data_IF_795586674845
#
_entry.id   IF_795586674845
#
_cell.length_a   1.000
_cell.length_b   1.000
_cell.length_c   1.000
_cell.angle_alpha   90.00
_cell.angle_beta   90.00
_cell.angle_gamma   90.00
#
_symmetry.space_group_name_H-M   'P 1'
#
loop_
_entity.id
_entity.type
_entity.pdbx_description
1 polymer ?
#
# COMPACT_ATOMS: atom_id res chain seq x y z
N UNK A 1 15.43 -7.54 11.07
CA UNK A 1 14.58 -6.78 10.31
C UNK A 1 13.66 -7.26 9.49
N UNK A 2 14.01 -7.93 8.26
CA UNK A 2 13.08 -8.76 7.23
C UNK A 2 12.07 -9.81 7.82
N UNK A 3 12.55 -10.49 8.67
CA UNK A 3 11.81 -11.65 8.76
C UNK A 3 10.36 -11.07 9.78
N UNK A 4 10.93 -9.96 10.47
CA UNK A 4 9.05 -9.36 11.08
C UNK A 4 8.65 -8.51 9.94
N UNK A 5 9.10 -7.81 8.96
CA UNK A 5 8.52 -7.46 7.99
C UNK A 5 7.83 -8.18 7.34
N UNK A 6 7.72 -9.36 7.15
CA UNK A 6 7.29 -10.97 6.31
C UNK A 6 6.82 -11.19 7.19
N UNK A 7 6.41 -11.29 8.53
CA UNK A 7 5.59 -11.88 9.64
C UNK A 7 4.51 -11.06 9.78
N UNK A 8 4.73 -10.08 9.35
CA UNK A 8 3.69 -8.93 9.55
C UNK A 8 3.14 -8.60 8.07
N UNK A 9 3.31 -9.03 6.74
CA UNK A 9 2.92 -9.28 5.52
C UNK A 9 2.18 -10.33 5.51
N UNK A 10 2.43 -11.23 6.09
CA UNK A 10 1.95 -12.75 6.06
C UNK A 10 -0.20 -12.68 6.91
N UNK A 11 0.29 -11.87 8.10
CA UNK A 11 -0.91 -11.86 8.96
C UNK A 11 -1.91 -10.85 8.23
N UNK A 12 -0.78 -9.72 7.72
CA UNK A 12 -1.59 -8.37 7.15
C UNK A 12 -2.52 -9.30 5.70
N UNK A 13 -2.36 -10.15 4.99
CA UNK A 13 -2.75 -11.03 3.63
C UNK A 13 -3.93 -11.47 4.44
N UNK A 14 -3.61 -12.07 6.03
CA UNK A 14 -4.97 -13.14 6.30
C UNK A 14 -5.90 -11.95 6.85
N UNK A 15 -5.78 -11.48 7.48
CA UNK A 15 -6.37 -10.55 8.05
C UNK A 15 -7.27 -9.68 7.29
N UNK A 16 -6.57 -9.11 5.61
CA UNK A 16 -7.41 -8.26 5.10
C UNK A 16 -7.71 -8.91 4.14
N UNK A 17 -8.29 -10.34 4.18
CA UNK A 17 -8.88 -11.26 3.02
C UNK A 17 -10.65 -11.18 4.30
N UNK A 18 -10.13 -11.30 5.52
CA UNK A 18 -11.48 -11.35 6.16
C UNK A 18 -11.89 -9.83 6.25
N UNK A 19 -11.85 -8.64 6.28
CA UNK A 19 -11.63 -7.14 6.49
C UNK A 19 -12.24 -6.84 5.55
N UNK A 20 -12.18 -7.43 4.11
CA UNK A 20 -12.70 -6.98 2.62
C UNK A 20 -13.64 -7.33 2.41
N UNK A 21 -14.40 -8.29 3.10
CA UNK A 21 -16.04 -9.37 3.33
C UNK A 21 -16.69 -8.34 4.25
N UNK A 22 -16.16 -7.57 5.24
CA UNK A 22 -17.49 -6.32 5.70
C UNK A 22 -17.22 -5.24 5.52
N UNK A 23 -16.35 -4.63 4.70
CA UNK A 23 -16.05 -3.26 4.52
C UNK A 23 -15.94 -2.90 2.92
N UNK A 24 -16.05 -1.52 2.53
CA UNK A 24 -16.11 -1.35 1.16
C UNK A 24 -14.61 -1.27 1.00
N UNK A 25 -13.94 -1.65 0.13
CA UNK A 25 -12.74 -1.82 0.05
C UNK A 25 -11.79 -0.32 -0.40
N UNK A 26 -12.93 0.34 -0.46
CA UNK A 26 -12.57 2.24 -0.66
C UNK A 26 -11.29 2.67 0.27
N UNK A 27 -12.43 2.97 1.55
CA UNK A 27 -11.58 2.83 2.78
C UNK A 27 -10.64 2.96 3.03
N UNK A 28 -9.98 1.57 3.36
CA UNK A 28 -8.86 0.97 3.17
C UNK A 28 -7.41 1.49 2.43
N UNK A 29 -7.97 2.19 1.03
CA UNK A 29 -6.78 2.52 0.36
C UNK A 29 -6.59 4.26 1.03
N UNK A 30 -7.11 4.58 1.91
CA UNK A 30 -6.71 5.62 2.41
C UNK A 30 -6.22 5.55 3.90
N UNK A 31 -6.44 4.27 4.57
CA UNK A 31 -6.27 4.39 6.23
C UNK A 31 -4.96 3.51 6.19
N UNK A 32 -4.64 2.33 4.88
CA UNK A 32 -3.38 1.53 5.19
C UNK A 32 -1.88 2.69 4.81
N UNK A 33 -2.14 3.33 3.99
CA UNK A 33 -1.02 4.68 4.17
C UNK A 33 -1.16 5.57 4.70
N UNK A 34 -2.30 6.13 5.49
CA UNK A 34 -1.84 6.71 6.65
C UNK A 34 -1.37 6.58 8.15
N UNK A 35 -1.57 4.89 8.33
CA UNK A 35 -1.33 4.14 9.17
C UNK A 35 0.59 4.43 8.59
N UNK A 36 0.83 3.56 7.84
CA UNK A 36 2.46 3.55 6.99
C UNK A 36 2.71 4.78 7.36
N UNK A 37 2.60 6.12 6.87
CA UNK A 37 3.08 7.12 6.88
C UNK A 37 3.20 7.64 8.40
N UNK A 38 2.23 7.52 9.14
CA UNK A 38 2.35 8.03 11.00
C UNK A 38 3.52 7.20 11.20
N UNK A 39 3.46 6.03 11.24
CA UNK A 39 4.15 4.81 11.91
C UNK A 39 5.79 4.91 11.16
N UNK A 40 6.29 5.52 10.04
CA UNK A 40 7.42 6.01 9.12
C UNK A 40 7.57 7.26 10.22
N UNK A 41 6.92 8.11 10.49
CA UNK A 41 7.33 9.29 11.00
C UNK A 41 7.74 9.01 12.39
N UNK A 42 6.70 8.19 13.37
CA UNK A 42 7.38 7.94 14.69
C UNK A 42 8.57 7.21 14.60
N UNK A 43 8.98 6.32 13.67
CA UNK A 43 9.99 5.35 13.83
C UNK A 43 11.12 6.16 13.54
N UNK A 44 11.01 7.04 13.22
CA UNK A 44 12.13 8.31 12.29
C UNK A 44 12.41 9.28 13.92
N UNK A 45 11.79 9.95 14.17
CA UNK A 45 11.26 10.64 15.58
C UNK A 45 12.16 9.39 16.78
N UNK A 46 11.69 8.57 17.38
CA UNK A 46 12.02 7.62 18.01
C UNK A 46 13.62 6.83 18.03
N UNK A 47 14.62 6.80 17.16
CA UNK A 47 15.49 5.76 16.88
C UNK A 47 16.25 5.06 17.72
N UNK A 48 14.61 4.03 18.29
CA UNK A 48 14.82 3.37 19.20
C UNK A 48 14.81 1.76 19.02
N UNK A 49 15.69 0.77 19.17
CA UNK A 49 16.12 -0.54 18.44
C UNK A 49 13.94 -1.64 18.52
N UNK A 50 13.59 -1.29 19.52
CA UNK A 50 12.28 -1.55 19.97
C UNK A 50 11.15 -1.29 18.40
N UNK A 51 11.40 -0.16 18.48
CA UNK A 51 10.49 1.04 17.97
C UNK A 51 10.72 0.49 16.51
N UNK A 52 11.99 0.34 16.14
CA UNK A 52 12.22 -0.02 14.99
C UNK A 52 11.62 -1.41 14.67
N UNK A 53 11.86 -2.23 15.35
CA UNK A 53 11.08 -3.65 14.99
C UNK A 53 9.57 -3.57 15.00
N UNK A 54 9.09 -2.94 15.73
CA UNK A 54 7.43 -2.82 15.78
C UNK A 54 7.25 -2.03 14.59
N UNK A 55 7.87 -0.71 13.69
CA UNK A 55 7.60 0.04 13.04
C UNK A 55 7.74 -1.04 11.65
N UNK A 56 8.53 -2.13 11.50
CA UNK A 56 8.80 -2.62 10.53
C UNK A 56 7.48 -4.02 10.27
N UNK A 57 7.12 -3.90 11.57
CA UNK A 57 6.37 -5.28 11.51
C UNK A 57 5.07 -4.59 11.00
N UNK A 58 4.47 -3.22 11.36
CA UNK A 58 3.27 -2.64 11.01
C UNK A 58 3.72 -2.42 9.33
N UNK A 59 4.76 -1.35 9.11
CA UNK A 59 5.18 -1.47 8.14
C UNK A 59 4.63 -2.76 6.60
N UNK A 60 5.25 -3.51 7.05
CA UNK A 60 4.79 -5.17 6.75
C UNK A 60 3.73 -5.06 6.45
N UNK A 61 3.17 -5.03 7.80
CA UNK A 61 0.95 -5.11 8.03
C UNK A 61 0.68 -4.05 6.88
N UNK A 62 0.83 -3.06 6.89
CA UNK A 62 0.02 -1.67 6.45
C UNK A 62 0.24 -1.88 4.75
N UNK A 63 1.50 -1.58 4.53
CA UNK A 63 1.80 -1.51 3.39
C UNK A 63 2.17 -2.59 2.43
N UNK A 64 2.59 -3.33 2.80
CA UNK A 64 3.08 -4.85 1.31
C UNK A 64 1.90 -5.70 1.82
N UNK A 65 1.46 -5.92 2.86
CA UNK A 65 0.28 -7.11 2.81
C UNK A 65 -1.11 -6.30 2.50
N UNK A 66 -1.45 -4.73 2.98
CA UNK A 66 -2.73 -4.66 2.85
C UNK A 66 -3.32 -3.67 1.57
N UNK A 67 -2.51 -2.85 1.42
CA UNK A 67 -2.15 -1.87 -0.04
C UNK A 67 -2.10 -2.39 -1.32
N UNK A 68 -1.54 -3.09 -1.89
CA UNK A 68 -1.49 -3.96 -3.12
C UNK A 68 -2.99 -4.60 -3.39
N UNK A 69 -3.36 -5.65 -2.23
CA UNK A 69 -4.08 -6.17 -2.49
C UNK A 69 -5.34 -5.81 -2.76
N UNK A 70 -5.46 -4.51 -1.71
CA UNK A 70 -7.22 -3.83 -2.47
C UNK A 70 -6.76 -3.04 -3.32
N UNK A 71 -5.93 -1.99 -3.69
CA UNK A 71 -5.27 -1.91 -5.01
C UNK A 71 -5.91 -2.64 -6.19
N UNK A 72 -5.47 -3.90 -6.07
CA UNK A 72 -5.84 -4.72 -7.09
C UNK A 72 -7.34 -5.29 -7.02
N UNK A 73 -7.95 -5.30 -6.14
CA UNK A 73 -9.43 -5.69 -5.91
C UNK A 73 -9.72 -4.70 -6.72
N UNK A 74 -9.61 -3.44 -5.98
CA UNK A 74 -10.48 -2.21 -7.02
C UNK A 74 -10.29 -2.22 -8.23
N UNK A 75 -9.43 -1.58 -8.59
CA UNK A 75 -8.99 -2.09 -9.71
C UNK A 75 -9.65 -3.27 -10.58
N UNK A 76 -9.78 -4.40 -10.43
CA UNK A 76 -10.79 -5.66 -10.79
C UNK A 76 -12.15 -5.38 -11.03
N UNK A 77 -12.81 -4.65 -9.78
CA UNK A 77 -13.95 -3.96 -9.87
C UNK A 77 -14.23 -3.03 -10.39
N UNK A 78 -13.76 -2.09 -10.96
CA UNK A 78 -13.63 -0.66 -12.23
C UNK A 78 -13.74 -1.35 -13.65
N UNK A 79 -12.88 -2.88 -13.65
CA UNK A 79 -12.85 -3.22 -14.93
C UNK A 79 -13.00 -5.03 -15.15
N UNK A 80 -14.24 -5.07 -14.98
CA UNK A 80 -14.78 -6.59 -14.31
C UNK A 80 -14.33 -7.20 -16.09
N UNK A 81 -14.75 -6.84 -17.02
CA UNK A 81 -14.47 -7.51 -18.15
C UNK A 81 -13.32 -8.31 -18.34
N UNK A 82 -12.06 -7.53 -17.89
CA UNK A 82 -10.59 -7.54 -18.26
C UNK A 82 -9.61 -7.69 -17.22
N UNK A 83 -10.80 -8.40 -15.78
CA UNK A 83 -9.37 -8.91 -14.68
C UNK A 83 -8.26 -8.73 -14.55
N UNK A 84 -7.98 -10.26 -15.31
CA UNK A 84 -6.56 -10.91 -15.92
C UNK A 84 -5.46 -9.87 -16.10
N UNK A 85 -6.00 -8.93 -17.42
CA UNK A 85 -5.14 -7.99 -17.56
C UNK A 85 -4.50 -6.84 -16.94
N UNK A 86 -5.69 -6.58 -16.30
CA UNK A 86 -5.56 -5.40 -14.83
C UNK A 86 -4.91 -5.90 -14.04
N UNK A 87 -4.95 -7.03 -13.37
CA UNK A 87 -4.07 -7.79 -12.23
C UNK A 87 -3.03 -7.75 -12.81
N UNK A 88 -2.80 -8.17 -13.78
CA UNK A 88 -0.86 -7.93 -14.96
C UNK A 88 -0.69 -7.00 -14.80
N UNK A 89 -0.88 -5.74 -15.10
CA UNK A 89 -0.44 -4.43 -15.34
C UNK A 89 -0.33 -3.73 -13.65
N UNK A 90 -0.59 -4.16 -12.92
CA UNK A 90 -0.70 -4.00 -11.52
C UNK A 90 0.37 -4.71 -11.08
N UNK A 91 0.69 -6.11 -11.18
CA UNK A 91 1.91 -6.49 -10.72
C UNK A 91 3.28 -6.08 -11.41
N UNK A 92 3.20 -5.86 -12.83
CA UNK A 92 4.13 -5.77 -13.68
C UNK A 92 4.86 -4.16 -13.17
N UNK A 93 3.48 -3.07 -12.42
CA UNK A 93 3.75 -1.74 -12.56
C UNK A 93 4.74 -2.24 -10.96
N UNK A 94 3.78 -2.83 -9.97
CA UNK A 94 4.47 -2.86 -8.59
C UNK A 94 6.22 -3.58 -8.77
N UNK A 95 6.13 -4.39 -9.76
CA UNK A 95 7.84 -4.75 -9.81
C UNK A 95 8.40 -3.73 -10.31
N UNK A 96 8.11 -3.13 -11.31
CA UNK A 96 9.17 -1.91 -11.57
C UNK A 96 9.41 -0.87 -10.46
N UNK A 97 8.64 -0.37 -9.58
CA UNK A 97 8.14 0.47 -8.72
C UNK A 97 8.99 0.00 -7.99
N UNK A 98 9.10 -1.21 -7.39
CA UNK A 98 10.23 -2.15 -6.66
C UNK A 98 11.61 -1.96 -6.67
N UNK A 99 11.65 -2.56 -8.04
CA UNK A 99 13.02 -2.51 -8.64
C UNK A 99 13.62 -1.12 -8.69
N UNK A 100 13.14 -0.11 -9.16
CA UNK A 100 13.54 1.42 -9.12
C UNK A 100 13.87 1.65 -7.77
N UNK A 101 13.07 1.87 -6.80
CA UNK A 101 12.77 2.45 -5.16
C UNK A 101 14.13 1.31 -4.99
N UNK A 102 14.46 0.29 -5.08
CA UNK A 102 15.48 -0.83 -4.18
C UNK A 102 16.99 -0.40 -4.57
N UNK A 103 17.06 -0.12 -6.17
CA UNK A 103 18.01 0.54 -7.28
C UNK A 103 18.35 1.77 -6.10
N UNK A 104 17.95 2.95 -6.25
CA UNK A 104 17.80 3.84 -5.46
C UNK A 104 18.17 4.08 -4.35
N UNK A 105 17.47 2.98 -3.77
CA UNK A 105 17.59 3.08 -1.87
C UNK A 105 19.09 2.32 -1.71
N UNK A 106 19.90 1.19 -2.20
CA UNK A 106 20.67 0.96 -2.10
C UNK A 106 22.61 1.55 -2.88
N UNK A 107 21.80 3.22 -3.14
CA UNK A 107 22.78 4.24 -3.69
C UNK A 107 22.63 5.27 -2.66
N UNK A 108 21.59 5.46 -1.00
CA UNK A 108 21.59 6.28 -0.47
C UNK A 108 21.79 5.94 1.30
N UNK A 109 22.00 7.00 2.00
CA UNK A 109 22.16 6.43 3.10
C UNK A 109 20.64 6.43 3.65
N UNK A 110 20.97 5.08 5.21
CA UNK A 110 19.71 5.12 5.32
C UNK A 110 18.94 6.06 5.64
N UNK A 111 18.89 7.46 6.43
CA UNK A 111 18.19 8.44 6.79
C UNK A 111 17.53 8.86 5.21
N UNK A 112 18.23 8.83 4.31
CA UNK A 112 17.50 9.49 2.68
C UNK A 112 16.66 8.27 2.86
N UNK A 113 16.87 6.96 2.43
CA UNK A 113 15.89 6.14 2.33
C UNK A 113 14.79 6.51 3.12
N UNK A 114 15.02 6.57 4.19
CA UNK A 114 13.55 6.93 4.74
C UNK A 114 13.13 7.92 4.57
N UNK A 115 13.51 9.14 4.49
CA UNK A 115 12.65 10.34 4.20
C UNK A 115 11.86 9.75 2.49
N UNK A 116 12.74 9.49 1.82
CA UNK A 116 12.21 8.87 0.34
C UNK A 116 10.76 8.23 0.41
N UNK A 117 11.04 7.33 1.29
CA UNK A 117 9.77 6.04 1.18
C UNK A 117 8.44 7.21 1.78
N UNK A 118 8.81 8.44 2.86
CA UNK A 118 8.18 8.96 3.53
C UNK A 118 7.19 9.93 2.63
N UNK A 119 8.12 10.41 1.44
CA UNK A 119 7.20 11.62 0.66
C UNK A 119 6.70 10.41 -0.37
N UNK A 120 7.30 8.84 -0.95
CA UNK A 120 6.32 8.24 -1.57
C UNK A 120 5.26 7.55 -0.69
N UNK A 121 5.29 7.28 0.43
CA UNK A 121 3.97 6.92 1.25
C UNK A 121 2.46 8.02 1.18
N UNK A 122 3.23 9.29 1.40
CA UNK A 122 2.52 11.10 1.60
C UNK A 122 1.60 10.96 0.04
N UNK A 123 2.40 10.85 -0.86
CA UNK A 123 2.24 10.50 -2.43
C UNK A 123 1.01 9.49 -2.80
N UNK A 124 1.26 8.46 -2.12
CA UNK A 124 0.49 7.64 -1.96
C UNK A 124 -1.10 7.58 -0.74
N UNK A 125 -0.81 8.29 -0.22
CA UNK A 125 -2.18 8.98 0.58
C UNK A 125 -2.55 10.16 -0.27
N UNK A 126 -2.16 10.68 -0.42
CA UNK A 126 -2.65 11.65 -1.68
C UNK A 126 -3.53 11.60 -2.77
N UNK A 127 -2.98 10.06 -3.32
CA UNK A 127 -3.66 9.63 -4.62
C UNK A 127 -4.93 8.76 -4.06
N UNK A 128 -4.61 7.93 -2.56
CA UNK A 128 -6.22 7.45 -2.37
C UNK A 128 -7.06 8.32 -2.38
N UNK A 129 -6.69 9.59 -1.18
CA UNK A 129 -7.70 10.65 -0.92
C UNK A 129 -8.79 10.74 -2.41
N UNK A 130 -7.36 11.14 -3.11
CA UNK A 130 -8.38 11.55 -4.38
C UNK A 130 -9.56 10.40 -5.24
N UNK A 131 -8.77 9.05 -5.80
CA UNK A 131 -9.62 8.11 -5.72
C UNK A 131 -10.83 7.64 -5.00
N UNK A 132 -10.56 8.07 -3.43
CA UNK A 132 -11.79 7.72 -2.53
C UNK A 132 -13.06 8.94 -2.71
N UNK A 133 -12.48 10.40 -2.90
CA UNK A 133 -13.53 11.01 -3.35
C UNK A 133 -14.21 10.83 -4.86
N UNK A 134 -13.92 10.88 -5.72
CA UNK A 134 -13.78 10.24 -6.81
C UNK A 134 -14.35 9.01 -7.22
N UNK A 135 -14.42 7.79 -5.87
CA UNK A 135 -14.65 6.55 -6.72
C UNK A 135 -16.44 6.37 -6.53
N UNK A 136 -17.11 7.23 -6.35
CA UNK A 136 -18.68 6.88 -6.29
C UNK A 136 -18.84 7.06 -8.10
N UNK A 137 -17.81 7.91 -8.84
CA UNK A 137 -18.41 8.63 -10.24
C UNK A 137 -17.78 7.63 -11.35
N UNK A 138 -16.50 7.28 -10.60
CA UNK A 138 -16.23 6.15 -11.54
C UNK A 138 -16.67 5.17 -11.56
N UNK A 139 -17.32 4.34 -10.37
CA UNK A 139 -18.02 3.50 -10.34
C UNK A 139 -19.30 3.44 -11.43
N UNK A 140 -19.83 4.96 -11.13
CA UNK A 140 -20.80 4.78 -11.85
C UNK A 140 -20.62 4.64 -13.58
N UNK A 141 -19.83 5.47 -14.38
CA UNK A 141 -19.22 5.91 -15.70
C UNK A 141 -19.09 3.97 -15.29
N UNK A 142 -18.43 3.37 -14.92
CA UNK A 142 -17.45 2.17 -15.28
C UNK A 142 -19.15 1.18 -15.54
N UNK A 143 -20.24 1.74 -14.94
CA UNK A 143 -21.34 0.59 -15.44
C UNK A 143 -21.97 1.18 -16.08
N UNK A 144 -21.60 2.22 -16.79
CA UNK A 144 -22.44 3.01 -18.07
C UNK A 144 -21.82 2.27 -19.35
N UNK A 145 -20.84 1.87 -19.57
CA UNK A 145 -19.82 1.15 -20.09
C UNK A 145 -20.17 0.00 -20.54
N UNK A 146 -21.08 -0.90 -19.58
CA UNK A 146 -21.23 -2.13 -19.53
C UNK A 146 -22.66 -2.87 -20.31
#
# INVERSE_FOLDING_TARGET
MQTYYSAGTMLALVVTAFLTRKIKDVRFIVVYPAICLATMIVVLMGQSKPLMIAGAFIIGWAGAGGLLQIATSVCNMLFPKIKGTVTALVMIASSLCNYTILTAASKMQPSGVMTMNIVLTAVGVALGLFVNIRYKKMVELAQQDN
#
